data_IF_068703376039
#
_entry.id   IF_068703376039
#
_cell.length_a   1.000
_cell.length_b   1.000
_cell.length_c   1.000
_cell.angle_alpha   90.00
_cell.angle_beta   90.00
_cell.angle_gamma   90.00
#
_symmetry.space_group_name_H-M   'P 1'
#
loop_
_entity.id
_entity.type
_entity.pdbx_description
1 polymer ?
#
# COMPACT_ATOMS: atom_id res chain seq x y z
N UNK A 1 -21.34 -8.86 -13.90
CA UNK A 1 -21.26 -10.14 -13.84
C UNK A 1 -20.42 -11.31 -13.11
N UNK A 2 -21.09 -12.34 -12.94
CA UNK A 2 -19.77 -12.84 -11.85
C UNK A 2 -19.86 -14.66 -12.29
N UNK A 3 -18.76 -15.18 -12.44
CA UNK A 3 -18.43 -16.54 -12.60
C UNK A 3 -17.77 -16.91 -11.63
N UNK A 4 -18.25 -17.79 -10.27
CA UNK A 4 -17.51 -18.77 -10.11
C UNK A 4 -17.15 -20.59 -10.62
N UNK A 5 -15.73 -20.62 -10.23
CA UNK A 5 -14.74 -21.62 -10.53
C UNK A 5 -14.44 -21.91 -9.37
N UNK A 6 -14.45 -23.67 -9.44
CA UNK A 6 -14.12 -24.15 -8.15
C UNK A 6 -13.94 -25.41 -8.58
N UNK A 7 -11.91 -25.51 -7.61
CA UNK A 7 -11.00 -26.80 -8.48
C UNK A 7 -10.42 -26.71 -9.58
N UNK A 8 -10.00 -25.17 -10.00
CA UNK A 8 -9.74 -24.49 -11.17
C UNK A 8 -8.34 -24.80 -11.47
N UNK A 9 -8.14 -24.17 -12.82
CA UNK A 9 -6.92 -23.78 -12.73
C UNK A 9 -6.37 -22.83 -13.93
N UNK A 10 -5.09 -21.65 -13.61
CA UNK A 10 -5.37 -20.21 -14.33
C UNK A 10 -5.76 -20.33 -15.48
N UNK A 11 -5.48 -21.77 -16.49
CA UNK A 11 -6.38 -21.20 -17.49
C UNK A 11 -7.60 -21.27 -17.82
N UNK A 12 -8.51 -22.14 -17.31
CA UNK A 12 -9.99 -22.06 -17.15
C UNK A 12 -10.25 -20.59 -16.80
N UNK A 13 -9.31 -19.93 -15.46
CA UNK A 13 -9.79 -18.67 -15.08
C UNK A 13 -9.98 -17.49 -16.08
N UNK A 14 -8.61 -17.78 -16.89
CA UNK A 14 -8.42 -16.55 -17.67
C UNK A 14 -9.32 -17.07 -19.43
N UNK A 15 -9.58 -17.81 -19.09
CA UNK A 15 -10.97 -18.68 -20.70
C UNK A 15 -12.04 -17.78 -20.02
N UNK A 16 -12.69 -18.02 -18.69
CA UNK A 16 -13.60 -16.92 -17.94
C UNK A 16 -13.23 -15.59 -18.49
N UNK A 17 -12.48 -14.87 -17.98
CA UNK A 17 -12.26 -13.46 -17.80
C UNK A 17 -12.53 -13.76 -19.38
N UNK A 18 -12.26 -14.35 -20.85
CA UNK A 18 -12.45 -13.74 -22.19
C UNK A 18 -14.07 -14.01 -22.31
N UNK A 19 -14.40 -15.11 -22.08
CA UNK A 19 -15.73 -15.24 -21.66
C UNK A 19 -16.93 -13.90 -21.02
N UNK A 20 -16.30 -13.54 -20.32
CA UNK A 20 -17.11 -12.00 -19.70
C UNK A 20 -16.89 -11.21 -20.24
N UNK A 21 -15.68 -10.78 -20.69
CA UNK A 21 -15.79 -9.45 -21.85
C UNK A 21 -16.49 -9.82 -22.88
N UNK A 22 -16.52 -10.93 -23.73
CA UNK A 22 -17.87 -11.33 -24.53
C UNK A 22 -19.14 -11.12 -23.90
N UNK A 23 -19.47 -11.44 -22.89
CA UNK A 23 -20.57 -11.31 -22.90
C UNK A 23 -21.27 -9.85 -22.15
N UNK A 24 -20.57 -9.14 -21.85
CA UNK A 24 -20.85 -7.41 -21.67
C UNK A 24 -20.42 -6.90 -23.09
N UNK A 25 -20.31 -7.31 -24.09
CA UNK A 25 -20.21 -6.42 -25.32
C UNK A 25 -18.59 -5.97 -25.18
N UNK A 26 -17.52 -5.91 -24.55
CA UNK A 26 -16.66 -4.74 -24.37
C UNK A 26 -15.32 -5.56 -24.85
N UNK A 27 -15.04 -5.09 -26.00
CA UNK A 27 -13.45 -6.00 -26.37
C UNK A 27 -12.63 -5.74 -26.19
N UNK A 28 -12.02 -4.41 -24.96
CA UNK A 28 -10.80 -3.89 -24.62
C UNK A 28 -10.97 -3.46 -23.47
N UNK A 29 -10.55 -3.11 -22.37
CA UNK A 29 -10.76 -2.49 -21.33
C UNK A 29 -9.32 -2.07 -21.59
N UNK A 30 -9.37 -0.28 -21.39
CA UNK A 30 -8.25 0.69 -21.14
C UNK A 30 -7.49 0.34 -20.11
N UNK A 31 -7.27 -0.58 -19.82
CA UNK A 31 -6.20 -1.00 -18.22
C UNK A 31 -4.72 -0.49 -18.57
N UNK A 32 -4.76 0.46 -17.56
CA UNK A 32 -3.33 0.84 -17.25
C UNK A 32 -2.36 0.03 -16.71
N UNK A 33 -2.89 -1.09 -15.40
CA UNK A 33 -2.35 -1.61 -14.60
C UNK A 33 -3.01 -3.32 -14.01
N UNK A 34 -1.97 -4.03 -13.84
CA UNK A 34 -2.90 -5.66 -12.60
C UNK A 34 -2.47 -4.99 -11.38
N UNK A 35 -3.19 -4.44 -10.53
CA UNK A 35 -3.41 -4.71 -9.59
C UNK A 35 -3.29 -6.07 -8.43
N UNK A 36 -1.94 -6.66 -7.76
CA UNK A 36 -2.24 -7.92 -7.42
C UNK A 36 -2.08 -7.72 -5.77
N UNK A 37 -3.06 -7.92 -5.35
CA UNK A 37 -3.32 -8.09 -4.11
C UNK A 37 -3.18 -9.35 -3.07
N UNK A 38 -2.31 -9.35 -2.14
CA UNK A 38 -2.02 -10.69 -1.61
C UNK A 38 -2.77 -10.44 -0.09
N UNK A 39 -3.61 -11.35 0.60
CA UNK A 39 -3.92 -10.77 1.93
C UNK A 39 -4.97 -12.66 2.05
N UNK A 40 -5.54 -12.30 3.50
CA UNK A 40 -6.46 -13.56 4.01
C UNK A 40 -7.37 -12.97 3.29
N UNK A 41 -8.75 -13.69 3.75
CA UNK A 41 -10.34 -13.95 3.39
C UNK A 41 -10.91 -13.12 4.44
N UNK A 42 -10.06 -12.65 5.64
CA UNK A 42 -10.72 -11.66 6.63
C UNK A 42 -10.54 -10.24 6.28
N UNK A 43 -9.67 -9.93 5.55
CA UNK A 43 -9.14 -8.74 5.11
C UNK A 43 -9.59 -8.26 3.24
N UNK A 44 -10.08 -9.21 2.60
CA UNK A 44 -9.98 -9.68 1.66
C UNK A 44 -10.75 -8.23 0.87
N UNK A 45 -12.10 -8.31 1.95
CA UNK A 45 -13.40 -7.10 1.45
C UNK A 45 -13.31 -6.02 1.21
N UNK A 46 -12.25 -5.30 2.41
CA UNK A 46 -11.65 -3.96 2.43
C UNK A 46 -10.95 -3.70 1.39
N UNK A 47 -9.93 -4.50 1.25
CA UNK A 47 -8.74 -5.09 -0.31
C UNK A 47 -9.54 -4.77 -1.11
N UNK A 48 -10.45 -5.38 -1.79
CA UNK A 48 -11.33 -5.41 -2.69
C UNK A 48 -11.84 -4.05 -3.18
N UNK A 49 -12.82 -3.67 -1.64
CA UNK A 49 -13.20 -2.56 -2.04
C UNK A 49 -12.30 -1.55 -2.36
N UNK A 50 -11.33 -0.90 -1.54
CA UNK A 50 -10.40 0.06 -1.91
C UNK A 50 -9.80 -0.26 -3.02
N UNK A 51 -8.96 -1.21 -3.53
CA UNK A 51 -9.17 -1.52 -4.94
C UNK A 51 -10.03 -0.77 -6.35
N UNK A 52 -11.13 -1.70 -5.80
CA UNK A 52 -12.37 -0.88 -6.87
C UNK A 52 -12.62 0.69 -6.69
N UNK A 53 -12.16 1.05 -5.38
CA UNK A 53 -12.40 2.90 -5.21
C UNK A 53 -11.16 3.14 -6.41
N UNK A 54 -9.78 2.72 -6.34
CA UNK A 54 -8.63 3.33 -6.64
C UNK A 54 -9.04 3.17 -8.40
N UNK A 55 -9.54 2.33 -8.47
CA UNK A 55 -9.93 1.73 -10.22
C UNK A 55 -10.39 2.87 -11.07
N UNK A 56 -11.77 3.67 -10.30
CA UNK A 56 -12.47 5.05 -10.72
C UNK A 56 -11.08 5.90 -11.96
N UNK A 57 -10.38 6.19 -10.99
CA UNK A 57 -9.19 7.31 -11.36
C UNK A 57 -8.17 5.97 -12.07
N UNK A 58 -7.93 4.95 -11.96
CA UNK A 58 -6.72 4.12 -13.13
C UNK A 58 -7.20 2.77 -12.97
N UNK A 59 -7.93 2.87 -14.21
CA UNK A 59 -9.09 1.51 -14.49
C UNK A 59 -7.45 -0.08 -14.99
N UNK A 60 -8.31 -0.45 -13.81
CA UNK A 60 -7.11 -2.00 -13.47
C UNK A 60 -7.47 -3.37 -13.44
N UNK A 61 -6.79 -3.86 -13.93
CA UNK A 61 -7.29 -5.80 -13.67
C UNK A 61 -6.62 -5.68 -12.47
N UNK A 62 -7.56 -6.13 -11.33
CA UNK A 62 -7.60 -6.54 -9.79
C UNK A 62 -7.42 -8.37 -9.91
N UNK A 63 -6.43 -8.67 -9.45
CA UNK A 63 -6.35 -10.46 -9.17
C UNK A 63 -5.91 -10.26 -7.52
N UNK A 64 -6.62 -10.57 -7.07
CA UNK A 64 -6.82 -11.10 -5.31
C UNK A 64 -6.21 -12.08 -5.22
N UNK A 65 -5.16 -12.31 -4.34
CA UNK A 65 -4.79 -13.75 -3.91
C UNK A 65 -5.34 -13.62 -2.57
N UNK A 66 -6.05 -14.23 -2.30
CA UNK A 66 -6.38 -15.06 -0.50
C UNK A 66 -5.35 -16.12 -0.36
N UNK A 67 -4.58 -15.94 0.26
CA UNK A 67 -4.53 -17.41 0.97
C UNK A 67 -4.84 -18.47 1.99
N UNK A 68 -5.43 -19.35 2.05
CA UNK A 68 -6.20 -19.65 2.66
C UNK A 68 -5.30 -20.75 3.91
N UNK A 69 -5.36 -20.25 4.90
CA UNK A 69 -4.72 -20.88 6.45
C UNK A 69 -5.53 -22.21 6.68
N UNK A 70 -5.68 -22.87 6.78
CA UNK A 70 -6.84 -24.25 6.98
C UNK A 70 -6.02 -24.66 8.33
N UNK A 71 -7.03 -24.48 9.26
CA UNK A 71 -6.69 -25.19 10.84
C UNK A 71 -6.60 -26.54 10.51
N UNK A 72 -6.83 -27.45 9.56
CA UNK A 72 -6.96 -28.51 9.62
C UNK A 72 -5.80 -28.98 8.72
N UNK A 73 -4.77 -30.14 9.40
CA UNK A 73 -3.40 -30.63 9.05
C UNK A 73 -3.64 -31.10 7.95
N UNK A 74 -4.75 -31.89 7.60
CA UNK A 74 -4.97 -32.54 6.42
C UNK A 74 -5.37 -31.89 5.27
N UNK A 75 -5.93 -30.85 5.22
CA UNK A 75 -6.42 -29.38 3.97
C UNK A 75 -5.23 -29.25 3.71
N UNK A 76 -4.08 -29.22 4.76
CA UNK A 76 -3.45 -28.37 3.77
C UNK A 76 -2.34 -28.77 3.34
N UNK A 77 -2.47 -30.04 2.65
CA UNK A 77 -1.95 -30.89 1.29
C UNK A 77 -2.70 -30.96 0.48
N UNK A 78 -3.67 -30.88 0.42
CA UNK A 78 -5.23 -30.77 -0.92
C UNK A 78 -4.36 -29.28 -1.36
N UNK A 79 -3.41 -29.35 -3.00
CA UNK A 79 -3.51 -28.63 -3.29
C UNK A 79 -4.92 -27.99 -3.78
N UNK A 80 -5.63 -27.11 -4.26
CA UNK A 80 -6.81 -26.16 -4.75
C UNK A 80 -6.41 -24.90 -5.01
N UNK A 81 -7.33 -24.38 -6.23
CA UNK A 81 -7.11 -23.13 -6.38
C UNK A 81 -9.19 -23.24 -6.44
N UNK A 82 -9.61 -22.17 -5.84
CA UNK A 82 -11.11 -21.49 -6.21
C UNK A 82 -11.00 -20.39 -6.98
N UNK A 83 -11.98 -19.46 -8.01
CA UNK A 83 -11.80 -18.06 -8.18
C UNK A 83 -13.12 -18.10 -8.48
N UNK A 84 -13.34 -16.44 -8.64
CA UNK A 84 -14.28 -15.83 -8.51
C UNK A 84 -13.97 -14.99 -9.77
N UNK A 85 -14.26 -14.78 -11.04
CA UNK A 85 -14.36 -13.51 -12.30
C UNK A 85 -15.31 -12.69 -12.39
N UNK A 86 -15.43 -11.57 -11.70
CA UNK A 86 -15.82 -10.64 -11.88
C UNK A 86 -16.01 -9.55 -13.14
N UNK A 87 -16.96 -9.32 -14.08
CA UNK A 87 -16.59 -8.27 -15.03
C UNK A 87 -17.85 -7.63 -15.13
N UNK A 88 -17.78 -6.36 -15.57
CA UNK A 88 -18.33 -4.86 -15.63
C UNK A 88 -18.98 -4.52 -14.25
N UNK A 89 -20.44 -4.33 -14.69
CA UNK A 89 -20.59 -3.55 -12.94
C UNK A 89 -20.65 -4.09 -12.33
N UNK A 90 -19.77 -5.44 -11.71
CA UNK A 90 -19.49 -6.23 -10.81
C UNK A 90 -17.75 -6.03 -10.18
N UNK A 91 -17.19 -5.17 -11.43
CA UNK A 91 -15.74 -5.36 -10.88
C UNK A 91 -15.61 -3.72 -11.05
N UNK A 92 -16.15 -2.76 -10.59
CA UNK A 92 -15.88 -1.29 -10.67
C UNK A 92 -16.24 -0.62 -12.16
N UNK A 93 -14.93 -0.34 -12.49
CA UNK A 93 -14.08 0.37 -14.20
C UNK A 93 -13.19 -0.86 -14.53
N UNK A 94 -13.25 -2.04 -14.05
CA UNK A 94 -12.31 -3.19 -14.43
C UNK A 94 -12.43 -4.51 -14.47
N UNK A 95 -11.60 -5.47 -14.29
CA UNK A 95 -11.95 -6.70 -14.03
C UNK A 95 -11.15 -7.46 -12.65
N UNK A 96 -12.25 -8.28 -11.93
CA UNK A 96 -12.05 -8.40 -10.57
C UNK A 96 -11.83 -9.95 -10.32
N UNK A 97 -10.43 -10.85 -10.31
CA UNK A 97 -10.14 -12.21 -10.11
C UNK A 97 -10.17 -12.82 -8.48
N UNK A 98 -10.87 -12.82 -7.80
CA UNK A 98 -10.45 -13.41 -6.78
C UNK A 98 -10.17 -14.84 -6.71
N UNK A 99 -8.93 -15.02 -6.30
CA UNK A 99 -8.09 -16.18 -6.45
C UNK A 99 -8.33 -16.80 -4.60
N UNK A 100 -8.68 -18.01 -4.44
CA UNK A 100 -8.32 -19.04 -2.98
C UNK A 100 -7.81 -20.05 -3.54
N UNK A 101 -6.67 -19.77 -2.98
CA UNK A 101 -5.33 -20.67 -2.98
C UNK A 101 -4.92 -21.39 -1.61
N UNK A 102 -5.24 -22.85 -1.71
CA UNK A 102 -5.24 -24.10 -0.70
C UNK A 102 -3.81 -24.65 -1.10
N UNK A 103 -3.44 -25.27 0.31
CA UNK A 103 -2.19 -26.05 0.24
C UNK A 103 -0.85 -25.70 -0.56
N UNK A 104 -0.35 -26.27 -1.10
CA UNK A 104 0.83 -26.33 -1.90
C UNK A 104 0.79 -25.07 -3.24
N UNK A 105 -0.48 -24.91 -3.65
CA UNK A 105 -0.88 -24.10 -4.70
C UNK A 105 -0.91 -22.71 -3.94
N UNK A 106 -0.78 -22.35 -2.58
CA UNK A 106 -0.63 -20.73 -2.00
C UNK A 106 1.03 -20.58 -1.88
N UNK A 107 2.07 -21.58 -1.92
CA UNK A 107 3.29 -21.31 -2.02
C UNK A 107 3.99 -21.60 -3.53
N UNK A 108 2.98 -21.55 -3.90
CA UNK A 108 3.02 -21.19 -5.60
C UNK A 108 2.28 -20.03 -6.16
N UNK A 109 2.00 -19.44 -5.62
CA UNK A 109 0.49 -18.32 -6.27
C UNK A 109 1.26 -17.31 -7.33
N UNK A 110 2.09 -17.51 -7.43
CA UNK A 110 2.74 -16.56 -8.44
C UNK A 110 2.60 -17.57 -10.03
N UNK A 111 2.90 -18.72 -9.92
CA UNK A 111 2.79 -19.53 -11.15
C UNK A 111 0.93 -19.54 -12.10
N UNK A 112 0.10 -19.60 -10.62
CA UNK A 112 -1.08 -18.99 -10.52
C UNK A 112 -1.43 -17.46 -11.47
N UNK A 113 -0.79 -16.39 -10.84
CA UNK A 113 -1.12 -15.31 -11.53
C UNK A 113 -0.14 -14.85 -12.60
N UNK A 114 0.90 -15.25 -12.64
CA UNK A 114 1.71 -14.42 -14.03
C UNK A 114 0.90 -15.29 -15.26
N UNK A 115 0.05 -16.02 -15.76
CA UNK A 115 -0.68 -16.15 -16.90
C UNK A 115 -2.23 -15.36 -16.72
N UNK A 116 -2.30 -14.69 -16.02
CA UNK A 116 -3.47 -13.26 -16.02
C UNK A 116 -3.48 -12.19 -15.69
N UNK A 117 -1.76 -11.93 -15.85
CA UNK A 117 -1.20 -10.37 -15.73
C UNK A 117 -1.67 -9.95 -17.37
N UNK A 118 -1.82 -8.46 -17.17
CA UNK A 118 -1.71 -8.25 -18.67
C UNK A 118 0.16 -8.14 -18.71
N UNK A 119 -0.06 -8.24 -20.41
CA UNK A 119 1.10 -8.42 -20.93
C UNK A 119 1.44 -6.61 -21.02
N UNK A 120 1.08 -5.73 -21.42
CA UNK A 120 1.59 -4.20 -21.82
C UNK A 120 1.39 -3.47 -20.27
N UNK A 121 0.80 -3.72 -19.64
CA UNK A 121 0.67 -3.19 -18.35
C UNK A 121 1.56 -3.52 -16.98
N UNK A 122 2.53 -2.20 -16.48
CA UNK A 122 2.74 -2.59 -15.32
C UNK A 122 1.85 -3.47 -13.92
N UNK A 123 2.75 -4.31 -13.06
CA UNK A 123 2.06 -4.82 -12.38
C UNK A 123 2.70 -4.50 -11.12
N UNK A 124 1.46 -3.76 -10.33
CA UNK A 124 1.37 -3.75 -8.84
C UNK A 124 1.10 -4.63 -7.85
N UNK A 125 2.17 -4.36 -6.97
CA UNK A 125 1.62 -6.06 -5.94
C UNK A 125 1.33 -5.26 -4.33
N UNK A 126 0.33 -5.60 -4.04
CA UNK A 126 0.05 -4.95 -2.46
C UNK A 126 -0.32 -5.83 -1.58
N UNK A 127 0.38 -5.99 -0.29
CA UNK A 127 -0.06 -6.29 0.90
C UNK A 127 -0.95 -5.66 1.52
N UNK A 128 -2.59 -5.37 2.01
CA UNK A 128 -3.01 -4.64 2.90
C UNK A 128 -2.50 -5.27 3.86
N UNK A 129 -2.09 -6.32 4.64
CA UNK A 129 -1.50 -6.64 5.66
C UNK A 129 -0.40 -8.08 5.62
N UNK A 130 0.61 -8.41 6.25
CA UNK A 130 1.54 -9.48 6.57
C UNK A 130 2.07 -9.28 5.59
N UNK A 131 2.83 -7.87 5.04
CA UNK A 131 3.95 -8.18 4.09
C UNK A 131 5.10 -8.85 4.19
N UNK A 132 5.45 -9.75 3.37
CA UNK A 132 6.75 -10.43 3.61
C UNK A 132 7.78 -10.27 3.63
N UNK A 133 8.68 -10.22 4.83
CA UNK A 133 10.36 -9.79 5.51
C UNK A 133 10.62 -8.88 3.49
N UNK A 134 10.94 -9.49 2.78
CA UNK A 134 11.42 -8.88 1.61
C UNK A 134 10.15 -9.14 0.24
N UNK A 135 9.76 -8.13 0.31
CA UNK A 135 8.26 -7.72 -0.60
C UNK A 135 9.11 -8.12 -2.55
N UNK A 136 10.57 -7.92 -2.82
CA UNK A 136 11.28 -7.77 -4.21
C UNK A 136 11.47 -9.35 -4.13
N UNK A 137 11.83 -9.96 -3.03
CA UNK A 137 12.38 -11.72 -3.15
C UNK A 137 11.02 -12.49 -2.95
N UNK A 138 9.67 -11.75 -2.69
CA UNK A 138 8.67 -12.71 -2.81
C UNK A 138 8.02 -13.41 -3.90
N UNK A 139 7.82 -14.41 -4.33
CA UNK A 139 7.55 -15.02 -5.62
C UNK A 139 6.11 -13.98 -6.09
N UNK A 140 5.61 -13.62 -5.54
CA UNK A 140 4.65 -12.65 -6.22
C UNK A 140 4.66 -11.43 -6.38
N UNK A 141 5.64 -11.22 -5.20
CA UNK A 141 6.28 -9.67 -5.50
C UNK A 141 7.00 -9.05 -6.61
N UNK A 142 8.44 -10.41 -6.80
CA UNK A 142 8.80 -10.97 -8.00
C UNK A 142 8.27 -10.19 -9.71
N UNK A 143 6.86 -9.96 -9.15
CA UNK A 143 6.42 -9.83 -10.85
C UNK A 143 6.02 -8.62 -10.89
N UNK A 144 6.04 -7.85 -9.82
CA UNK A 144 5.98 -6.51 -9.50
C UNK A 144 6.54 -5.07 -10.11
N UNK A 145 6.52 -4.03 -10.85
CA UNK A 145 7.48 -3.49 -11.01
C UNK A 145 7.47 -2.51 -9.55
N UNK A 146 6.21 -2.27 -8.90
CA UNK A 146 6.02 -1.48 -7.33
C UNK A 146 5.12 -2.53 -6.39
N UNK A 147 5.30 -2.52 -5.34
CA UNK A 147 5.32 -3.24 -4.25
C UNK A 147 4.97 -2.56 -3.51
N UNK A 148 3.93 -2.53 -3.11
CA UNK A 148 3.44 -1.68 -1.61
C UNK A 148 3.01 -2.52 -0.26
N UNK A 149 3.40 -1.82 0.52
CA UNK A 149 3.47 -2.24 2.31
C UNK A 149 2.53 -1.26 2.84
N UNK A 150 2.42 -1.91 3.99
CA UNK A 150 1.90 -0.99 4.97
C UNK A 150 2.28 -1.33 6.28
N UNK A 151 3.18 -0.31 6.75
CA UNK A 151 3.89 -0.94 7.97
C UNK A 151 2.72 0.01 9.52
N UNK A 152 1.45 0.31 9.47
CA UNK A 152 0.34 0.76 10.34
C UNK A 152 -0.36 -0.56 10.70
N UNK A 153 -0.28 -1.52 9.41
CA UNK A 153 -0.99 -2.89 9.86
C UNK A 153 -0.28 -4.10 10.51
N UNK A 154 1.32 -3.95 10.89
CA UNK A 154 2.11 -4.79 11.49
C UNK A 154 2.01 -4.29 12.68
N UNK A 155 2.14 -5.74 13.69
CA UNK A 155 2.00 -5.53 15.04
C UNK A 155 3.28 -4.65 15.76
N UNK A 156 4.09 -4.62 15.31
CA UNK A 156 5.32 -3.84 15.25
C UNK A 156 5.61 -3.23 14.12
N UNK A 157 5.62 -2.01 14.21
CA UNK A 157 5.92 -1.40 13.08
C UNK A 157 7.48 -1.22 12.67
N UNK A 158 8.12 -0.52 14.20
CA UNK A 158 9.40 -0.14 14.25
C UNK A 158 10.30 -1.61 13.73
N UNK A 159 9.59 -2.19 14.47
CA UNK A 159 10.88 -3.80 13.65
C UNK A 159 10.64 -3.70 12.46
N UNK A 160 9.23 -4.16 12.28
CA UNK A 160 9.52 -4.16 10.49
C UNK A 160 10.11 -2.70 9.83
N UNK A 161 9.84 -2.22 10.13
CA UNK A 161 10.92 -0.75 9.58
C UNK A 161 11.67 -1.07 9.09
N UNK A 162 12.92 -1.57 10.38
CA UNK A 162 13.99 -1.88 10.71
C UNK A 162 14.47 -3.20 9.73
N UNK A 163 13.42 -3.67 9.14
CA UNK A 163 13.54 -5.51 8.38
C UNK A 163 13.54 -4.84 6.85
N UNK A 164 12.40 -4.10 6.54
CA UNK A 164 12.26 -2.72 5.89
C UNK A 164 13.89 -2.07 5.34
N UNK A 165 14.38 -1.38 6.10
CA UNK A 165 16.09 -1.06 5.71
C UNK A 165 17.04 -1.84 5.14
N UNK A 166 17.09 -3.29 5.76
CA UNK A 166 17.57 -3.94 5.28
C UNK A 166 16.92 -4.35 3.63
N UNK A 167 15.91 -4.91 3.47
CA UNK A 167 15.58 -5.23 2.33
C UNK A 167 14.95 -4.74 0.99
N UNK A 168 15.05 -3.27 1.39
CA UNK A 168 14.71 -2.21 0.63
C UNK A 168 15.54 -2.55 -0.96
N UNK A 169 14.51 -2.81 -2.02
CA UNK A 169 14.64 -2.43 -3.46
C UNK A 169 13.45 -1.12 -3.97
N UNK A 170 14.34 -0.91 -5.08
CA UNK A 170 13.86 0.09 -6.09
C UNK A 170 12.69 -0.37 -6.35
N UNK A 171 11.17 0.43 -6.53
CA UNK A 171 9.62 0.10 -6.71
C UNK A 171 8.99 -0.26 -5.43
N UNK A 172 9.43 -0.62 -4.10
CA UNK A 172 9.05 -0.74 -2.63
C UNK A 172 8.42 0.75 -2.23
N UNK A 173 7.49 0.75 -2.17
CA UNK A 173 6.55 1.86 -1.28
C UNK A 173 5.92 1.69 -0.09
N UNK A 174 6.10 2.22 0.52
CA UNK A 174 5.41 1.94 2.26
C UNK A 174 4.17 3.46 2.16
N UNK A 175 2.93 2.59 2.36
CA UNK A 175 1.71 3.66 2.97
C UNK A 175 1.77 4.61 4.35
N UNK A 176 2.89 4.43 4.84
CA UNK A 176 2.96 5.20 6.03
C UNK A 176 3.88 6.36 5.24
N UNK A 177 5.10 6.15 4.43
CA UNK A 177 5.44 7.60 3.66
C UNK A 177 4.72 8.02 2.81
N UNK A 178 3.48 7.60 1.96
CA UNK A 178 2.55 8.22 1.25
C UNK A 178 1.68 9.17 2.37
N UNK A 179 1.35 8.75 3.70
CA UNK A 179 0.60 9.37 4.49
C UNK A 179 1.19 11.12 4.82
N UNK A 180 2.46 11.03 4.68
CA UNK A 180 3.52 12.48 5.03
C UNK A 180 3.71 12.94 3.88
N UNK A 181 2.53 12.90 2.82
CA UNK A 181 2.75 13.70 1.15
C UNK A 181 2.66 14.93 1.98
N UNK A 182 1.32 15.62 2.83
CA UNK A 182 0.78 16.66 2.84
C UNK A 182 1.66 17.07 4.02
N UNK A 183 2.41 16.72 4.71
CA UNK A 183 3.64 17.44 5.85
C UNK A 183 4.39 17.93 4.84
N UNK A 184 4.71 17.09 4.37
CA UNK A 184 6.31 17.30 3.73
C UNK A 184 6.06 18.66 2.45
N UNK A 185 5.05 18.76 1.92
CA UNK A 185 4.77 19.44 0.87
C UNK A 185 4.28 20.53 2.07
N UNK A 186 3.99 20.80 3.18
CA UNK A 186 3.18 22.03 3.63
C UNK A 186 4.26 22.71 4.49
N UNK A 187 5.91 21.77 4.92
CA UNK A 187 6.81 21.64 5.25
C UNK A 187 7.52 22.70 4.73
N UNK A 188 7.59 21.78 3.25
CA UNK A 188 8.74 22.96 2.10
C UNK A 188 8.05 24.10 1.85
N UNK A 189 6.75 24.29 2.07
CA UNK A 189 6.26 25.31 1.09
C UNK A 189 6.65 26.78 2.37
N UNK A 190 6.33 26.23 3.84
CA UNK A 190 6.73 27.12 4.91
C UNK A 190 8.12 27.32 5.07
N UNK A 191 9.25 26.64 4.28
CA UNK A 191 10.76 26.94 4.32
C UNK A 191 10.77 27.83 3.52
N UNK A 192 9.80 27.67 1.65
CA UNK A 192 10.40 28.88 1.11
C UNK A 192 9.55 29.77 1.32
N UNK A 193 8.81 30.00 2.07
CA UNK A 193 7.99 31.53 2.68
C UNK A 193 8.95 32.25 3.55
N UNK A 194 9.52 31.03 4.47
CA UNK A 194 10.40 31.83 5.82
C UNK A 194 11.63 32.40 5.46
N UNK A 195 12.30 31.86 4.15
CA UNK A 195 13.64 32.09 3.87
C UNK A 195 14.86 31.85 4.98
N UNK A 196 14.43 30.83 5.90
CA UNK A 196 15.48 30.75 7.09
C UNK A 196 16.39 29.66 6.75
N UNK A 197 17.35 29.50 7.79
CA UNK A 197 17.78 28.26 7.87
C UNK A 197 17.49 27.59 9.12
N UNK A 198 17.45 26.08 8.63
CA UNK A 198 16.62 25.40 10.13
C UNK A 198 17.94 25.27 10.57
N UNK A 199 18.21 25.01 12.18
CA UNK A 199 18.88 24.94 13.20
C UNK A 199 18.88 23.64 14.14
N UNK A 200 17.48 23.54 14.19
CA UNK A 200 16.64 22.37 14.71
C UNK A 200 15.88 21.79 14.37
N UNK A 201 14.91 20.79 14.49
CA UNK A 201 13.96 19.99 14.10
C UNK A 201 13.14 19.29 15.20
N UNK A 202 11.96 18.92 15.45
CA UNK A 202 11.46 18.10 16.21
C UNK A 202 9.72 17.71 15.60
N UNK A 203 9.96 16.26 15.72
CA UNK A 203 8.33 15.53 15.33
C UNK A 203 7.75 15.17 16.50
N UNK A 204 6.49 15.25 16.27
CA UNK A 204 5.37 15.23 17.45
C UNK A 204 4.35 13.71 16.83
N UNK A 205 4.42 13.28 17.46
CA UNK A 205 3.70 11.88 17.31
C UNK A 205 3.67 10.75 18.68
N UNK A 206 2.38 10.18 18.58
CA UNK A 206 2.46 8.70 19.43
C UNK A 206 3.48 8.32 19.52
N UNK A 207 3.64 7.32 20.38
CA UNK A 207 4.83 6.37 20.29
C UNK A 207 4.79 5.07 19.41
N UNK A 208 5.70 5.19 18.71
CA UNK A 208 6.40 3.91 17.74
C UNK A 208 5.74 4.03 16.52
N UNK A 209 5.01 5.06 16.38
CA UNK A 209 4.35 5.81 15.00
C UNK A 209 5.93 5.24 13.64
N UNK A 210 5.71 4.76 12.65
CA UNK A 210 6.52 4.45 11.58
C UNK A 210 6.70 5.70 10.95
N UNK A 211 5.70 6.63 10.74
CA UNK A 211 5.26 7.93 9.52
C UNK A 211 6.98 8.91 10.22
N UNK A 212 5.99 9.18 11.53
CA UNK A 212 6.69 10.05 12.14
C UNK A 212 8.35 9.42 11.77
N UNK A 213 8.56 8.40 12.51
CA UNK A 213 10.11 8.23 12.25
C UNK A 213 10.32 8.41 10.61
N UNK A 214 9.59 8.49 10.17
CA UNK A 214 10.30 8.40 8.27
C UNK A 214 10.51 9.48 8.07
N UNK A 215 9.47 10.63 8.82
CA UNK A 215 9.26 11.81 8.82
C UNK A 215 10.52 12.90 9.37
N UNK A 216 10.78 12.10 10.50
CA UNK A 216 12.66 12.97 10.94
C UNK A 216 12.86 12.15 10.06
N UNK A 217 13.49 11.30 9.67
CA UNK A 217 14.86 11.06 8.73
C UNK A 217 15.02 11.03 7.62
N UNK A 218 13.79 11.47 6.94
CA UNK A 218 13.38 12.62 5.53
C UNK A 218 13.95 14.05 6.15
N UNK A 219 13.83 14.69 7.02
CA UNK A 219 14.47 16.22 7.59
C UNK A 219 15.82 15.90 7.82
N UNK A 220 15.99 15.02 8.83
CA UNK A 220 17.28 14.84 8.68
C UNK A 220 17.93 14.82 7.43
N UNK A 221 18.42 13.91 7.22
CA UNK A 221 18.68 13.85 5.53
C UNK A 221 18.71 15.07 4.24
N UNK A 222 17.20 15.29 4.63
CA UNK A 222 17.30 17.01 3.88
C UNK A 222 17.74 18.63 4.10
N UNK A 223 18.17 18.22 5.54
CA UNK A 223 18.25 19.63 6.30
C UNK A 223 19.37 19.46 7.00
N UNK A 224 19.69 18.33 7.17
CA UNK A 224 21.37 18.15 8.06
C UNK A 224 21.22 18.68 9.28
N UNK A 225 20.06 18.49 10.02
CA UNK A 225 20.32 18.91 11.37
C UNK A 225 20.04 17.44 12.20
N UNK A 226 20.10 17.73 13.41
CA UNK A 226 19.68 16.77 14.42
C UNK A 226 17.95 17.14 14.36
N UNK A 227 17.05 15.79 14.32
CA UNK A 227 15.48 15.47 14.52
C UNK A 227 15.27 15.28 15.66
N UNK A 228 14.85 15.86 16.45
CA UNK A 228 14.16 15.07 17.72
C UNK A 228 12.93 14.23 17.68
N UNK A 229 12.85 13.10 18.35
CA UNK A 229 10.96 12.71 18.08
C UNK A 229 10.51 12.85 20.05
N UNK A 230 9.29 13.09 19.58
CA UNK A 230 8.73 13.63 20.97
C UNK A 230 7.41 12.94 21.15
N UNK A 231 7.53 12.05 21.93
CA UNK A 231 6.17 11.43 22.05
C UNK A 231 4.60 12.48 22.08
N UNK A 232 3.69 12.40 21.94
CA UNK A 232 2.30 13.06 22.10
C UNK A 232 1.39 11.99 22.16
N UNK A 233 -0.09 12.37 22.85
CA UNK A 233 -1.10 11.80 22.59
C UNK A 233 -1.34 10.88 21.23
N UNK A 234 -0.93 12.01 19.96
CA UNK A 234 -1.68 11.12 18.98
C UNK A 234 -2.91 11.74 18.70
N UNK A 235 -3.84 11.16 17.44
CA UNK A 235 -3.38 9.60 16.86
C UNK A 235 -2.05 10.60 15.38
N UNK A 236 -1.20 9.33 15.38
CA UNK A 236 -0.47 9.69 13.74
C UNK A 236 0.49 11.00 14.05
N UNK A 237 0.88 11.45 13.22
CA UNK A 237 1.86 12.87 13.16
C UNK A 237 1.01 13.81 14.12
N UNK A 238 1.43 14.44 15.28
CA UNK A 238 0.55 15.95 15.40
C UNK A 238 1.08 17.33 15.37
N UNK A 239 2.43 17.33 15.64
CA UNK A 239 3.58 18.45 15.08
C UNK A 239 4.44 18.27 14.06
N UNK A 240 5.21 19.04 13.93
CA UNK A 240 6.72 19.31 13.40
C UNK A 240 7.13 20.75 13.74
N UNK A 241 7.99 21.13 14.38
CA UNK A 241 8.59 22.47 14.96
C UNK A 241 10.19 22.74 13.90
N UNK A 242 10.34 23.56 13.17
CA UNK A 242 11.53 23.79 12.92
C UNK A 242 12.45 25.09 13.80
N UNK A 243 13.10 24.88 14.09
CA UNK A 243 13.94 25.56 14.73
C UNK A 243 14.58 26.68 13.72
N UNK A 244 14.81 27.96 14.07
CA UNK A 244 15.40 29.25 13.38
C UNK A 244 15.96 30.19 13.70
N UNK A 245 16.93 31.07 13.63
CA UNK A 245 17.37 32.18 14.09
C UNK A 245 16.10 32.77 14.94
N UNK A 246 15.31 33.29 13.57
CA UNK A 246 13.97 34.43 13.76
C UNK A 246 12.42 33.67 14.83
N UNK A 247 13.13 32.35 15.35
CA UNK A 247 11.65 31.84 16.01
C UNK A 247 11.70 30.55 15.05
N UNK A 248 10.53 29.90 15.59
CA UNK A 248 9.93 28.55 15.13
C UNK A 248 8.89 28.60 14.06
N UNK A 249 9.27 27.81 12.75
CA UNK A 249 8.18 27.49 11.98
C UNK A 249 7.23 25.89 12.31
N UNK A 250 6.05 26.63 12.54
CA UNK A 250 5.36 25.08 13.29
C UNK A 250 4.18 24.74 12.70
N UNK A 251 4.05 23.48 12.06
CA UNK A 251 2.65 22.29 11.85
C UNK A 251 2.58 21.99 12.52
N UNK A 252 1.00 22.73 13.37
CA UNK A 252 0.24 21.65 14.75
C UNK A 252 -1.03 21.47 14.17
N UNK A 253 -1.44 20.14 14.35
CA UNK A 253 -2.59 19.68 14.12
C UNK A 253 -2.66 19.02 15.37
N UNK A 254 -3.45 19.27 16.66
CA UNK A 254 -3.43 18.30 17.70
C UNK A 254 -4.65 17.41 17.56
N UNK A 255 -5.74 18.05 17.01
CA UNK A 255 -7.09 17.33 16.48
C UNK A 255 -7.70 17.70 15.38
N UNK A 256 -8.43 16.91 15.00
CA UNK A 256 -8.99 16.40 13.44
C UNK A 256 -7.64 16.83 12.35
N UNK A 257 -8.59 17.55 11.33
CA UNK A 257 -8.22 17.62 10.05
C UNK A 257 -7.62 18.84 9.27
N UNK A 258 -7.72 19.30 10.37
CA UNK A 258 -7.27 21.05 10.74
C UNK A 258 -5.76 21.09 11.18
N UNK A 259 -4.59 21.63 10.06
CA UNK A 259 -3.56 21.94 11.03
C UNK A 259 -3.34 23.35 10.48
N UNK A 260 -2.43 23.84 11.88
CA UNK A 260 -2.25 24.83 12.26
C UNK A 260 -0.56 25.64 11.53
N UNK A 261 -0.51 26.52 10.65
CA UNK A 261 0.77 26.66 10.08
C UNK A 261 1.39 28.13 11.10
N UNK A 262 2.61 28.10 11.80
CA UNK A 262 2.68 29.41 12.39
C UNK A 262 4.08 29.57 11.61
N UNK A 263 4.48 30.79 11.28
CA UNK A 263 5.37 31.39 10.83
C UNK A 263 6.05 32.55 11.74
N UNK A 264 7.41 32.86 12.43
CA UNK A 264 8.05 33.55 13.01
C UNK A 264 7.36 34.69 11.86
N UNK A 265 7.05 35.71 13.03
CA UNK A 265 6.66 37.08 12.69
C UNK A 265 5.39 37.17 11.80
N UNK A 266 5.21 36.33 11.78
CA UNK A 266 3.58 36.15 10.66
C UNK A 266 2.63 36.11 11.84
N UNK A 267 1.20 36.55 11.33
CA UNK A 267 -0.12 36.27 12.20
C UNK A 267 -0.37 34.65 11.66
N UNK A 268 -0.81 34.33 12.60
CA UNK A 268 -1.68 32.67 12.48
C UNK A 268 -2.94 32.69 11.45
#
# INVERSE_FOLDING_TARGET
MKIDLTDTTASKVNKALVQGRRAIGTPAVGMVLTMVIVTDEENAYDAIKAAEEASHEHPSRTLVVIKRHTRNPRERTHPRLDAEVRVGSEAGTGETVVLRTYGEVSEHADSVVLPLLLPDAPVVVWWPTDAPENPAKDPLGALGQRRITDLYTAENPMEVLEARRRTYAPGDTDLAWTRLTLWRSMLAAALDQARATVTSATVEAEADNPAAELLARWLQARLRVTVDRVVSAGPVVTAVRLGTADGEVVIDRPEGPLATLALPGQPP
#
